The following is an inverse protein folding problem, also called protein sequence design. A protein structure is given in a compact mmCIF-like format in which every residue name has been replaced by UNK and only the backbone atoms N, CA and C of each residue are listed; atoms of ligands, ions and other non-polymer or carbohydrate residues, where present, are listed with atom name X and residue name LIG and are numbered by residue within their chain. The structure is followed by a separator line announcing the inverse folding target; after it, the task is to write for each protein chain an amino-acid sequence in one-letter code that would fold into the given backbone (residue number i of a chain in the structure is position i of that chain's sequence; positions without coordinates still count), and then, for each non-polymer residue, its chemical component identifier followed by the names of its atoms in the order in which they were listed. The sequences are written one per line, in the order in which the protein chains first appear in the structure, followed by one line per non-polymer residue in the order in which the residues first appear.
data_IF_955303224281
#
_entry.id   IF_955303224281
#
_cell.length_a   1.000
_cell.length_b   1.000
_cell.length_c   1.000
_cell.angle_alpha   90.00
_cell.angle_beta   90.00
_cell.angle_gamma   90.00
#
_symmetry.space_group_name_H-M   'P 1'
#
loop_
_entity.id
_entity.type
_entity.pdbx_description
1 polymer ?
#
# COMPACT_ATOMS: atom_id res chain seq x y z
N UNK A 1 0.03 22.01 1.46
CA UNK A 1 -0.73 21.48 2.32
C UNK A 1 -1.91 20.74 1.58
N UNK A 2 -1.36 19.44 1.23
CA UNK A 2 -2.57 18.80 2.28
C UNK A 2 -1.48 17.68 2.97
N UNK A 3 -1.62 18.25 4.42
CA UNK A 3 -0.90 17.17 5.60
C UNK A 3 -1.87 15.84 5.28
N UNK A 4 -1.37 15.11 5.06
CA UNK A 4 -2.17 14.19 3.95
C UNK A 4 -2.25 12.53 5.35
N UNK A 5 -0.90 12.53 5.58
CA UNK A 5 -0.69 11.61 6.59
C UNK A 5 -1.44 11.12 7.74
N UNK A 6 -2.42 10.51 8.19
CA UNK A 6 -2.98 9.91 9.00
C UNK A 6 -2.38 9.86 10.46
N UNK A 7 -1.27 8.74 10.08
CA UNK A 7 -1.23 7.93 10.77
C UNK A 7 0.28 6.97 10.49
N UNK A 8 1.22 6.82 11.21
CA UNK A 8 2.34 5.89 10.86
C UNK A 8 2.45 5.19 11.83
N UNK A 9 3.10 3.37 11.52
CA UNK A 9 3.32 2.56 12.77
C UNK A 9 4.78 1.83 11.91
N UNK A 10 5.27 1.29 13.01
CA UNK A 10 6.50 0.46 12.63
C UNK A 10 6.06 -1.05 12.85
N UNK A 11 5.79 -1.71 11.56
CA UNK A 11 5.88 -2.74 11.91
C UNK A 11 6.98 -4.11 11.62
N UNK A 12 7.17 -5.46 12.40
CA UNK A 12 8.01 -6.18 12.03
C UNK A 12 7.31 -7.22 10.81
N UNK A 13 8.50 -7.60 9.98
CA UNK A 13 8.16 -8.44 9.15
C UNK A 13 8.73 -9.67 9.66
N UNK A 14 7.81 -10.87 9.27
CA UNK A 14 8.26 -12.30 9.76
C UNK A 14 7.93 -13.27 8.53
N UNK A 15 9.07 -13.68 8.49
CA UNK A 15 9.22 -14.63 6.91
C UNK A 15 8.63 -15.92 7.49
N UNK A 16 8.21 -16.31 6.22
CA UNK A 16 6.97 -17.43 6.44
C UNK A 16 7.81 -18.37 5.00
N UNK A 17 7.01 -19.39 5.13
CA UNK A 17 7.52 -20.38 3.58
C UNK A 17 7.29 -19.77 2.79
N UNK A 18 5.98 -18.82 2.16
CA UNK A 18 5.49 -18.63 1.32
C UNK A 18 5.49 -16.76 1.09
N UNK A 19 6.79 -16.34 1.81
CA UNK A 19 7.23 -15.14 1.54
C UNK A 19 7.32 -14.57 3.14
N UNK A 20 6.49 -13.18 2.92
CA UNK A 20 6.80 -12.19 4.23
C UNK A 20 5.72 -11.63 4.91
N UNK A 21 5.50 -12.02 6.07
CA UNK A 21 4.01 -11.49 6.88
C UNK A 21 4.54 -10.49 7.87
N UNK A 22 3.66 -9.26 7.40
CA UNK A 22 3.25 -7.98 8.14
C UNK A 22 1.97 -8.22 8.86
N UNK A 23 1.92 -7.74 10.08
CA UNK A 23 0.57 -7.66 11.01
C UNK A 23 0.35 -6.11 11.02
N UNK A 24 -0.93 -6.05 9.99
CA UNK A 24 -1.48 -4.27 9.96
C UNK A 24 -2.38 -4.73 11.11
N UNK A 25 -2.47 -2.98 11.69
CA UNK A 25 -3.52 -2.67 12.82
C UNK A 25 -4.80 -2.72 12.41
N UNK A 26 -5.71 -2.95 13.28
CA UNK A 26 -7.03 -2.76 13.13
C UNK A 26 -7.56 -1.70 12.94
N UNK A 27 -7.53 -0.62 12.96
CA UNK A 27 -7.98 0.97 12.37
C UNK A 27 -7.02 1.05 11.43
N UNK A 28 -6.15 0.63 10.76
CA UNK A 28 -5.75 1.22 9.75
C UNK A 28 -6.87 0.15 8.68
N UNK A 29 -6.85 -1.40 9.08
CA UNK A 29 -7.85 -2.02 8.51
C UNK A 29 -8.75 -1.51 8.24
N UNK A 30 -9.22 -0.86 9.56
CA UNK A 30 -10.97 -0.25 9.36
C UNK A 30 -11.33 1.11 8.45
N UNK A 31 -10.24 1.85 8.35
CA UNK A 31 -9.55 2.91 7.33
C UNK A 31 -9.64 2.43 5.86
N UNK A 32 -9.07 1.36 5.55
CA UNK A 32 -9.34 1.06 4.58
C UNK A 32 -10.51 0.00 3.73
N UNK A 33 -10.76 -0.62 4.63
CA UNK A 33 -12.15 -1.73 3.89
C UNK A 33 -12.94 -1.30 4.80
N UNK A 34 -13.70 -0.20 5.17
CA UNK A 34 -15.33 -0.15 6.48
C UNK A 34 -15.95 -1.39 5.99
N UNK A 35 -16.29 -1.80 5.45
CA UNK A 35 -17.06 -2.48 4.86
C UNK A 35 -17.03 -3.89 5.57
N UNK A 36 -16.01 -4.09 6.34
CA UNK A 36 -15.36 -5.68 6.66
C UNK A 36 -15.03 -6.52 4.97
N UNK A 37 -15.19 -6.27 4.38
CA UNK A 37 -14.14 -6.95 3.12
C UNK A 37 -13.09 -6.78 3.24
N UNK A 38 -12.57 -7.77 3.94
CA UNK A 38 -11.15 -8.17 4.70
C UNK A 38 -9.98 -8.87 2.83
N UNK A 39 -10.44 -7.67 2.55
CA UNK A 39 -9.50 -8.16 1.01
C UNK A 39 -8.68 -6.59 0.85
N UNK A 40 -7.40 -6.57 0.50
CA UNK A 40 -6.62 -5.36 0.60
C UNK A 40 -5.97 -6.10 -0.67
N UNK A 41 -5.28 -5.07 -1.40
CA UNK A 41 -4.43 -5.13 -2.92
C UNK A 41 -2.92 -4.63 -2.09
N UNK A 42 -1.84 -4.97 -2.52
CA UNK A 42 -0.53 -4.20 -2.81
C UNK A 42 0.14 -4.02 -4.16
N UNK A 43 0.47 -3.09 -4.65
CA UNK A 43 0.78 -2.85 -5.63
C UNK A 43 2.43 -1.97 -5.95
N UNK A 44 3.26 -2.02 -6.58
CA UNK A 44 4.55 -1.54 -6.53
C UNK A 44 4.40 -0.02 -7.08
N UNK A 45 4.97 0.74 -6.32
CA UNK A 45 4.86 2.39 -6.99
C UNK A 45 6.12 2.66 -8.04
N UNK A 46 5.96 2.86 -9.67
CA UNK A 46 6.75 2.97 -10.17
C UNK A 46 7.61 3.20 -10.26
N UNK A 47 7.91 4.39 -9.65
CA UNK A 47 9.80 5.21 -9.40
C UNK A 47 9.68 5.29 -7.85
N UNK A 48 8.73 4.57 -6.99
CA UNK A 48 9.84 4.53 -5.79
C UNK A 48 9.77 3.00 -4.98
N UNK A 49 10.40 3.04 -4.03
CA UNK A 49 10.99 1.81 -3.19
C UNK A 49 10.07 1.45 -2.54
N UNK A 50 8.54 1.29 -2.34
CA UNK A 50 7.39 2.12 -1.52
C UNK A 50 5.93 0.90 -2.51
N UNK A 51 5.71 -0.34 -1.76
CA UNK A 51 4.03 -0.42 -1.73
C UNK A 51 3.24 0.10 -1.48
N UNK A 52 2.08 0.15 -2.51
CA UNK A 52 0.65 1.19 -2.13
C UNK A 52 -0.40 -0.15 -1.78
N UNK A 53 -0.77 0.27 -0.73
CA UNK A 53 -2.04 -0.65 -0.06
C UNK A 53 -3.31 -0.37 -0.39
N UNK A 54 -3.96 -1.01 -1.12
CA UNK A 54 -5.53 0.09 -1.27
C UNK A 54 -6.90 -1.35 -0.57
N UNK A 55 -8.17 -0.80 -0.92
CA UNK A 55 -8.73 -1.63 -0.54
C UNK A 55 -8.82 -2.58 -1.41
N UNK A 56 -9.75 -3.79 -1.20
CA UNK A 56 -9.97 -4.89 -2.19
C UNK A 56 -10.15 -4.00 -3.97
N UNK A 57 -9.56 -5.22 -5.17
CA UNK A 57 -9.55 -4.94 -6.21
C UNK A 57 -11.17 -4.96 -6.73
N UNK A 58 -11.64 -3.90 -6.50
CA UNK A 58 -12.89 -3.38 -7.08
C UNK A 58 -12.32 -2.24 -8.40
N UNK A 59 -12.80 -2.17 -9.99
CA UNK A 59 -12.20 -1.78 -10.87
C UNK A 59 -12.09 0.49 -10.34
N UNK A 60 -13.05 0.32 -10.05
CA UNK A 60 -13.60 1.78 -9.46
C UNK A 60 -13.01 2.36 -8.75
N UNK A 61 -12.76 1.69 -7.90
CA UNK A 61 -11.78 1.88 -6.67
C UNK A 61 -10.42 2.21 -7.12
N UNK A 62 -9.77 1.43 -7.76
CA UNK A 62 -8.50 1.91 -8.64
C UNK A 62 -8.19 2.73 -9.16
N UNK A 63 -9.42 3.17 -10.60
CA UNK A 63 -9.65 4.62 -11.04
C UNK A 63 -9.24 5.79 -10.23
N UNK A 64 -10.32 5.46 -9.01
CA UNK A 64 -10.18 6.68 -8.22
C UNK A 64 -9.07 6.78 -7.86
N UNK A 65 -8.32 5.82 -7.45
CA UNK A 65 -6.75 5.80 -6.87
C UNK A 65 -5.54 6.68 -7.86
N UNK A 66 -5.89 6.20 -8.84
CA UNK A 66 -5.31 6.48 -10.11
C UNK A 66 -5.67 7.63 -10.48
N UNK A 67 -6.47 8.47 -10.52
CA UNK A 67 -6.90 9.24 -10.57
C UNK A 67 -6.31 10.39 -9.22
N UNK A 68 -6.28 9.98 -8.41
CA UNK A 68 -5.78 10.78 -7.08
C UNK A 68 -4.54 10.73 -6.86
N UNK A 69 -3.82 9.48 -7.19
CA UNK A 69 -2.37 9.22 -6.60
C UNK A 69 -1.54 9.97 -7.96
N UNK A 70 -1.82 9.85 -9.28
CA UNK A 70 -0.85 10.26 -10.43
C UNK A 70 -1.63 11.61 -11.33
N UNK A 71 -2.52 12.08 -10.11
CA UNK A 71 -3.01 13.86 -10.87
C UNK A 71 -3.17 13.81 -11.88
N UNK A 72 -3.91 12.84 -12.85
CA UNK A 72 -4.51 11.86 -14.10
C UNK A 72 -5.54 12.69 -14.17
N UNK A 73 -5.73 13.74 -14.96
CA UNK A 73 -6.99 14.00 -15.65
C UNK A 73 -7.35 13.41 -16.91
N UNK A 74 -6.72 13.16 -17.84
CA UNK A 74 -6.43 12.23 -18.97
C UNK A 74 -6.82 11.02 -18.73
N UNK A 75 -8.45 10.81 -19.72
CA UNK A 75 -8.76 9.30 -19.56
C UNK A 75 -8.10 8.55 -20.20
N UNK A 76 -7.54 8.14 -21.40
CA UNK A 76 -6.62 7.06 -21.52
C UNK A 76 -5.11 7.33 -20.97
N UNK A 77 -4.81 7.67 -20.38
CA UNK A 77 -3.56 7.66 -19.13
C UNK A 77 -4.16 6.89 -18.18
N UNK A 78 -5.00 7.88 -17.10
CA UNK A 78 -5.82 7.12 -16.11
C UNK A 78 -6.46 5.38 -16.41
N UNK A 79 -6.91 5.34 -17.69
CA UNK A 79 -7.13 3.59 -17.99
C UNK A 79 -5.94 2.73 -18.29
N UNK A 80 -5.09 3.26 -18.79
CA UNK A 80 -3.59 2.72 -19.04
C UNK A 80 -2.79 2.36 -17.03
N UNK A 81 -2.85 3.39 -16.85
CA UNK A 81 -1.84 3.37 -15.18
C UNK A 81 -3.39 1.92 -14.27
N UNK A 82 -4.51 2.49 -14.69
CA UNK A 82 -5.11 1.74 -14.16
C UNK A 82 -4.83 0.25 -14.44
N UNK A 83 -5.16 0.30 -15.65
CA UNK A 83 -4.91 -1.31 -15.90
C UNK A 83 -3.23 -1.98 -15.57
N UNK A 84 -2.25 -1.21 -15.48
CA UNK A 84 -1.25 -1.57 -15.07
C UNK A 84 -0.93 -1.76 -13.72
N UNK A 85 -1.56 -0.99 -12.74
CA UNK A 85 -2.32 -1.11 -11.64
C UNK A 85 -2.60 -2.77 -11.31
N UNK A 86 -3.95 -2.95 -11.89
CA UNK A 86 -4.55 -4.12 -11.10
C UNK A 86 -3.57 -5.30 -11.99
N UNK A 87 -2.77 -4.94 -13.01
CA UNK A 87 -1.34 -6.43 -13.70
C UNK A 87 -0.93 -6.90 -12.47
N UNK A 88 -0.27 -5.88 -11.70
CA UNK A 88 0.53 -5.44 -10.73
C UNK A 88 0.52 -6.03 -9.62
N UNK A 89 -1.29 -5.36 -9.24
CA UNK A 89 -1.47 -6.39 -7.83
C UNK A 89 -1.43 -7.24 -7.56
N UNK A 90 -1.34 -7.66 -6.09
CA UNK A 90 -1.82 -8.55 -5.67
C UNK A 90 -2.49 -8.48 -4.56
N UNK A 91 -3.72 -9.68 -4.31
CA UNK A 91 -4.57 -9.81 -3.55
C UNK A 91 -3.76 -10.44 -2.19
N UNK A 92 -3.65 -9.18 -1.08
CA UNK A 92 -2.96 -10.05 0.39
C UNK A 92 -4.48 -10.59 1.15
N UNK A 93 -3.96 -11.87 1.36
CA UNK A 93 -4.90 -12.37 2.49
C UNK A 93 -4.87 -12.10 3.57
N UNK A 94 -6.05 -11.39 4.30
CA UNK A 94 -6.32 -11.47 5.82
C UNK A 94 -6.40 -13.39 6.10
N UNK A 95 -5.77 -13.58 7.37
CA UNK A 95 -5.83 -14.60 8.12
C UNK A 95 -6.52 -13.89 9.25
N UNK A 96 -7.61 -14.82 9.75
CA UNK A 96 -8.43 -14.42 10.94
C UNK A 96 -7.96 -14.01 12.06
N UNK A 97 -8.25 -12.50 12.79
CA UNK A 97 -8.09 -12.48 14.30
C UNK A 97 -8.43 -10.97 14.38
N UNK A 98 -8.43 -10.52 15.06
CA UNK A 98 -8.34 -8.72 15.79
C UNK A 98 -7.52 -7.86 14.30
N UNK A 99 -6.43 -8.11 14.10
CA UNK A 99 -5.40 -8.11 13.45
C UNK A 99 -5.77 -8.08 11.96
N UNK A 100 -5.22 -7.41 10.76
CA UNK A 100 -4.65 -7.85 9.50
C UNK A 100 -3.52 -8.68 9.04
N UNK A 101 -3.38 -9.90 9.08
CA UNK A 101 -2.18 -10.44 8.52
C UNK A 101 -2.34 -10.74 7.14
N UNK A 102 -1.14 -10.48 6.60
CA UNK A 102 -0.85 -10.09 5.86
C UNK A 102 0.41 -10.56 4.97
N UNK A 103 0.82 -11.83 4.11
CA UNK A 103 1.60 -12.30 3.62
C UNK A 103 1.98 -11.70 1.93
N UNK A 104 3.33 -10.85 1.89
CA UNK A 104 3.66 -10.37 0.45
C UNK A 104 4.30 -11.27 0.39
N UNK A 105 4.41 -11.39 -0.90
CA UNK A 105 5.32 -11.92 -2.09
C UNK A 105 6.34 -11.25 -1.76
N UNK A 106 8.11 -12.31 -2.06
CA UNK A 106 8.90 -12.04 -2.20
C UNK A 106 9.45 -10.91 -2.90
N UNK A 107 9.02 -11.11 -4.40
CA UNK A 107 9.12 -9.74 -5.08
C UNK A 107 9.10 -8.69 -5.13
N UNK A 108 8.01 -8.50 -4.08
CA UNK A 108 7.10 -7.58 -3.57
C UNK A 108 7.89 -6.44 -2.51
N UNK A 109 8.46 -7.31 -1.58
CA UNK A 109 9.54 -7.40 -0.36
C UNK A 109 10.85 -6.29 -0.88
N UNK A 110 11.30 -7.25 -2.24
CA UNK A 110 12.53 -6.78 -2.85
C UNK A 110 12.31 -5.54 -3.27
N UNK A 111 11.20 -5.58 -4.20
CA UNK A 111 10.49 -3.94 -4.74
C UNK A 111 11.13 -2.30 -3.67
N UNK A 112 10.54 -2.78 -2.72
CA UNK A 112 10.32 -1.78 -1.83
C UNK A 112 11.52 -2.21 -0.70
N UNK A 113 12.37 -2.92 -1.17
CA UNK A 113 14.00 -2.49 0.23
C UNK A 113 13.45 -3.26 1.17
N UNK A 114 12.01 -3.55 1.53
CA UNK A 114 11.64 -4.12 3.30
C UNK A 114 12.52 -5.46 3.40
N UNK A 115 12.73 -4.88 4.83
CA UNK A 115 13.72 -5.42 6.32
C UNK A 115 13.03 -6.12 7.62
N UNK A 116 13.79 -6.69 8.53
CA UNK A 116 13.06 -6.82 9.87
C UNK A 116 11.75 -5.69 10.48
N UNK A 117 12.15 -4.43 10.26
CA UNK A 117 10.99 -3.73 10.49
C UNK A 117 10.75 -2.81 9.35
N UNK A 118 8.97 -2.21 9.15
CA UNK A 118 8.89 -1.60 8.13
C UNK A 118 8.26 -0.44 8.50
N UNK A 119 8.04 0.49 8.23
CA UNK A 119 7.26 1.81 7.72
C UNK A 119 6.08 1.78 7.27
N UNK A 120 4.51 1.93 8.27
CA UNK A 120 3.58 1.76 7.23
C UNK A 120 2.91 3.22 7.82
N UNK A 121 2.81 4.12 6.64
CA UNK A 121 2.04 4.99 6.68
C UNK A 121 0.53 5.24 5.89
N UNK A 122 -0.61 5.67 7.05
CA UNK A 122 -1.55 5.74 6.28
C UNK A 122 -2.23 7.30 5.91
N UNK A 123 -2.92 6.73 4.50
CA UNK A 123 -3.75 8.02 4.34
C UNK A 123 -5.20 8.07 3.71
N UNK A 124 -5.93 8.67 3.74
CA UNK A 124 -7.39 8.21 3.16
C UNK A 124 -7.59 7.51 2.42
N UNK A 125 -8.12 6.27 2.24
CA UNK A 125 -8.22 5.58 1.16
C UNK A 125 -6.95 4.26 0.97
N UNK A 126 -5.88 4.76 1.22
CA UNK A 126 -4.58 3.71 0.80
C UNK A 126 -3.43 3.84 2.20
N UNK A 127 -2.84 3.41 2.25
CA UNK A 127 -1.05 3.45 3.01
C UNK A 127 -0.56 3.00 1.96
N UNK A 128 0.87 3.45 2.57
CA UNK A 128 2.27 2.95 1.50
C UNK A 128 3.16 2.13 2.67
N UNK A 129 4.03 1.15 2.50
CA UNK A 129 4.65 -0.16 3.01
C UNK A 129 6.13 0.63 2.45
N UNK A 130 6.79 0.56 3.39
CA UNK A 130 8.09 1.42 3.04
C UNK A 130 9.21 0.65 4.31
N UNK A 131 10.63 0.79 4.00
CA UNK A 131 11.82 0.28 4.51
C UNK A 131 11.78 1.95 5.91
N UNK A 132 12.25 1.61 6.73
CA UNK A 132 12.11 3.03 7.75
C UNK A 132 13.54 4.08 7.63
N UNK A 133 14.24 3.58 6.75
CA UNK A 133 15.67 4.16 6.22
C UNK A 133 15.16 4.94 4.99
N UNK A 134 14.12 4.22 3.89
CA UNK A 134 14.01 4.79 3.01
C UNK A 134 13.96 6.43 3.02
N UNK A 135 15.05 6.93 2.89
CA UNK A 135 15.58 8.06 2.57
C UNK A 135 14.40 9.58 1.97
N UNK A 136 13.43 9.04 1.03
CA UNK A 136 12.19 9.48 0.62
C UNK A 136 11.21 10.05 1.39
N UNK A 137 11.21 9.23 2.32
CA UNK A 137 9.64 10.24 3.35
C UNK A 137 9.66 10.12 4.39
N UNK A 138 11.36 10.70 5.02
CA UNK A 138 11.39 10.75 6.39
C UNK A 138 10.23 12.34 6.23
N UNK A 139 9.46 13.04 7.07
CA UNK A 139 8.46 13.80 7.27
C UNK A 139 9.07 15.11 7.37
N UNK A 140 10.31 15.49 6.59
CA UNK A 140 10.67 16.86 6.20
C UNK A 140 10.57 16.99 5.19
N UNK A 141 9.73 17.72 4.11
CA UNK A 141 10.06 18.38 2.71
C UNK A 141 10.62 17.24 1.34
N UNK A 142 9.56 16.22 1.27
CA UNK A 142 9.45 16.64 -0.67
C UNK A 142 7.74 15.85 -0.51
N UNK A 143 6.84 16.30 -1.26
CA UNK A 143 6.17 15.56 -2.36
C UNK A 143 6.31 14.36 -2.47
N UNK A 144 5.40 13.26 -2.15
CA UNK A 144 6.00 12.01 -3.20
C UNK A 144 5.41 12.28 -4.04
N UNK A 145 6.68 12.41 -5.53
CA UNK A 145 6.13 12.21 -6.65
C UNK A 145 5.93 10.38 -6.96
N UNK A 146 4.61 10.65 -7.13
CA UNK A 146 4.06 8.72 -7.65
C UNK A 146 4.06 8.56 -9.00
#
# INVERSE_FOLDING_TARGET
MTDGAVRSYRLPLIPVPDGVTVTVPPDFLAALAPEGRAQWAAFRAFDQPVLVLFPALDIGTVESLVENLFDVTDTVTGELLTALVLADAREVMRQDAPFGTATLDDDLVAHAGLSDVVELVQFPGHGLLMAPDADGVRSDRREIAI
#
